data_IF_279603043585
#
_entry.id   IF_279603043585
#
_cell.length_a   1.000
_cell.length_b   1.000
_cell.length_c   1.000
_cell.angle_alpha   90.00
_cell.angle_beta   90.00
_cell.angle_gamma   90.00
#
_symmetry.space_group_name_H-M   'P 1'
#
loop_
_entity.id
_entity.type
_entity.pdbx_description
1 polymer ?
#
# COMPACT_ATOMS: atom_id res chain seq x y z
N UNK A 1 -51.03 16.53 -31.08
CA UNK A 1 -50.85 14.94 -31.68
C UNK A 1 -49.67 14.19 -31.74
N UNK A 2 -50.02 13.43 -30.81
CA UNK A 2 -50.09 12.05 -31.13
C UNK A 2 -49.10 11.47 -31.78
N UNK A 3 -48.42 10.36 -31.47
CA UNK A 3 -48.23 9.16 -31.47
C UNK A 3 -47.59 8.50 -32.41
N UNK A 4 -46.91 7.47 -32.64
CA UNK A 4 -46.48 6.00 -32.12
C UNK A 4 -45.41 5.31 -31.90
N UNK A 5 -45.88 4.75 -30.48
CA UNK A 5 -44.83 3.52 -29.76
C UNK A 5 -45.69 2.20 -30.57
N UNK A 6 -44.69 1.63 -31.47
CA UNK A 6 -45.26 -0.58 -31.74
C UNK A 6 -43.72 -0.79 -31.70
N UNK A 7 -43.28 -2.12 -30.72
CA UNK A 7 -43.92 -3.03 -30.11
C UNK A 7 -43.82 -4.61 -30.56
N UNK A 8 -43.24 -5.62 -29.90
CA UNK A 8 -43.61 -6.74 -29.63
C UNK A 8 -42.67 -7.65 -30.87
N UNK A 9 -42.12 -8.38 -30.23
CA UNK A 9 -42.09 -9.96 -29.90
C UNK A 9 -40.94 -10.64 -30.24
N UNK A 10 -40.90 -12.14 -29.33
CA UNK A 10 -41.18 -12.72 -28.82
C UNK A 10 -40.22 -13.73 -27.81
N UNK A 11 -40.52 -14.44 -27.28
CA UNK A 11 -40.27 -15.34 -26.40
C UNK A 11 -39.25 -16.17 -26.85
N UNK A 12 -38.01 -17.23 -26.63
CA UNK A 12 -37.96 -18.75 -26.57
C UNK A 12 -37.47 -19.19 -25.02
N UNK A 13 -37.56 -19.54 -24.27
CA UNK A 13 -37.70 -20.57 -23.15
C UNK A 13 -37.50 -21.80 -23.38
N UNK A 14 -36.82 -22.91 -22.29
CA UNK A 14 -36.77 -24.12 -22.80
C UNK A 14 -35.28 -24.80 -23.02
N UNK A 15 -34.72 -25.77 -22.34
CA UNK A 15 -35.24 -26.58 -20.92
C UNK A 15 -34.05 -27.91 -20.87
N UNK A 16 -34.22 -28.22 -19.82
CA UNK A 16 -33.29 -29.93 -19.49
C UNK A 16 -32.03 -29.73 -18.99
N UNK A 17 -31.70 -29.85 -17.70
CA UNK A 17 -31.39 -31.42 -17.06
C UNK A 17 -30.69 -32.08 -17.41
N UNK A 18 -29.66 -32.71 -16.85
CA UNK A 18 -29.66 -33.73 -15.40
C UNK A 18 -28.59 -33.91 -15.54
N UNK A 19 -27.54 -34.30 -14.28
CA UNK A 19 -26.88 -35.25 -13.59
C UNK A 19 -26.69 -35.22 -12.08
N UNK A 20 -27.59 -35.89 -11.43
CA UNK A 20 -27.37 -36.16 -10.08
C UNK A 20 -26.25 -37.31 -10.12
N UNK A 21 -24.91 -37.59 -8.81
CA UNK A 21 -24.89 -38.80 -8.32
C UNK A 21 -23.85 -38.15 -7.08
N UNK A 22 -24.53 -37.73 -5.95
CA UNK A 22 -24.91 -38.90 -4.82
C UNK A 22 -23.35 -39.67 -4.73
N UNK A 23 -22.53 -39.22 -3.75
CA UNK A 23 -21.86 -39.29 -2.77
C UNK A 23 -22.00 -39.17 -1.11
N UNK A 24 -22.77 -40.16 -0.51
CA UNK A 24 -22.50 -40.29 1.00
C UNK A 24 -21.22 -40.56 1.67
N UNK A 25 -20.56 -40.68 2.73
CA UNK A 25 -19.48 -40.45 3.29
C UNK A 25 -19.55 -40.08 4.49
N UNK A 26 -20.53 -41.08 5.41
CA UNK A 26 -19.89 -40.56 7.07
C UNK A 26 -18.80 -40.81 7.30
N UNK A 27 -17.86 -40.28 8.30
CA UNK A 27 -17.39 -40.46 9.16
C UNK A 27 -17.10 -39.79 10.28
N UNK A 28 -17.63 -40.72 11.76
CA UNK A 28 -17.53 -39.85 12.61
C UNK A 28 -16.30 -39.79 12.85
N UNK A 29 -15.19 -39.01 13.89
CA UNK A 29 -14.89 -39.62 15.55
C UNK A 29 -13.12 -38.78 15.95
N UNK A 30 -13.55 -37.68 16.20
CA UNK A 30 -12.54 -37.87 17.60
C UNK A 30 -10.59 -37.30 17.07
N UNK A 31 -10.54 -36.84 17.87
CA UNK A 31 -9.17 -36.35 18.95
C UNK A 31 -8.02 -35.35 18.46
N UNK A 32 -8.38 -34.40 18.56
CA UNK A 32 -7.03 -33.09 18.70
C UNK A 32 -5.90 -34.28 19.42
N UNK A 33 -4.63 -34.39 18.42
CA UNK A 33 -3.14 -34.15 18.88
C UNK A 33 -2.34 -33.11 18.14
N UNK A 34 -2.19 -32.46 18.36
CA UNK A 34 -0.52 -31.94 18.68
C UNK A 34 0.17 -32.36 17.65
N UNK A 35 0.97 -32.07 16.48
CA UNK A 35 2.29 -32.15 16.38
C UNK A 35 2.93 -31.42 15.38
N UNK A 36 4.14 -30.51 16.22
CA UNK A 36 5.09 -29.90 16.10
C UNK A 36 5.60 -30.71 14.31
N UNK A 37 5.81 -29.17 13.30
CA UNK A 37 6.52 -29.56 12.20
C UNK A 37 7.39 -27.87 12.88
N UNK A 38 8.55 -27.96 13.12
CA UNK A 38 9.17 -27.02 13.54
C UNK A 38 9.98 -26.64 12.60
N UNK A 39 9.71 -25.51 11.25
CA UNK A 39 10.30 -25.07 10.50
C UNK A 39 11.11 -24.02 11.72
N UNK A 40 12.34 -24.02 11.06
CA UNK A 40 13.19 -23.19 12.20
C UNK A 40 13.92 -21.93 11.22
N UNK A 41 12.42 -20.94 10.84
CA UNK A 41 13.20 -19.85 10.53
C UNK A 41 14.04 -19.20 11.41
N UNK A 42 15.32 -18.80 11.27
CA UNK A 42 15.83 -17.96 11.86
C UNK A 42 14.92 -16.67 12.28
N UNK A 43 14.54 -16.58 13.56
CA UNK A 43 13.84 -15.31 13.89
C UNK A 43 15.30 -14.05 13.65
N UNK A 44 14.58 -13.63 12.48
CA UNK A 44 15.25 -12.30 12.69
C UNK A 44 15.34 -11.21 13.74
N UNK A 45 16.23 -10.78 14.53
CA UNK A 45 16.42 -10.12 15.89
C UNK A 45 14.86 -9.30 15.75
N UNK A 46 14.13 -9.29 16.37
CA UNK A 46 12.81 -7.74 16.39
C UNK A 46 14.07 -6.58 16.56
N UNK A 47 14.38 -6.20 15.80
CA UNK A 47 14.32 -4.86 15.49
C UNK A 47 13.30 -3.44 15.63
N UNK A 48 13.17 -3.28 17.21
CA UNK A 48 11.92 -2.07 17.48
C UNK A 48 10.91 -1.84 16.92
N UNK A 49 9.67 -2.20 16.85
CA UNK A 49 8.50 -2.07 15.94
C UNK A 49 8.03 -0.68 16.90
N UNK A 50 8.61 0.10 16.16
CA UNK A 50 7.90 1.70 16.45
C UNK A 50 6.71 2.03 15.55
N UNK A 51 5.73 1.60 15.51
CA UNK A 51 4.71 2.00 14.58
C UNK A 51 4.07 3.42 14.55
N UNK A 52 3.87 3.62 13.89
CA UNK A 52 3.09 4.98 14.01
C UNK A 52 1.71 5.30 15.40
N UNK A 53 1.92 6.27 15.67
CA UNK A 53 0.02 6.65 16.64
C UNK A 53 -0.52 6.91 15.79
N UNK A 54 -0.54 7.32 14.72
CA UNK A 54 -1.71 8.45 13.86
C UNK A 54 -1.96 7.34 12.41
N UNK A 55 -1.73 6.03 12.43
CA UNK A 55 -2.24 5.50 11.39
C UNK A 55 -0.93 4.90 10.81
N UNK A 56 -1.14 4.34 9.44
CA UNK A 56 -0.22 3.86 8.77
C UNK A 56 -0.03 4.55 7.33
N UNK A 57 -1.38 4.79 7.05
CA UNK A 57 -1.24 5.04 5.35
C UNK A 57 -1.81 6.45 6.32
N UNK A 58 -1.72 7.71 5.38
CA UNK A 58 -1.87 8.60 5.21
C UNK A 58 -1.80 9.27 3.43
N UNK A 59 -3.00 10.50 3.49
CA UNK A 59 -3.62 10.97 2.10
C UNK A 59 -3.26 12.26 1.82
N UNK A 60 -2.73 12.43 1.05
CA UNK A 60 -2.91 14.17 0.21
C UNK A 60 -3.80 14.14 -1.07
N UNK A 61 -4.85 14.76 -1.51
CA UNK A 61 -4.86 15.04 -2.49
C UNK A 61 -4.71 16.92 -3.22
N UNK A 62 -4.36 16.63 -4.37
CA UNK A 62 -4.46 18.46 -5.04
C UNK A 62 -3.71 18.67 -6.11
N UNK A 63 -4.07 19.30 -7.50
CA UNK A 63 -3.62 18.92 -8.52
C UNK A 63 -4.36 17.82 -9.49
N UNK A 64 -5.17 16.91 -9.03
CA UNK A 64 -5.79 16.29 -10.31
C UNK A 64 -4.82 14.92 -9.78
N UNK A 65 -4.61 15.30 -8.44
CA UNK A 65 -3.47 13.93 -8.21
C UNK A 65 -3.73 13.45 -6.93
N UNK A 66 -3.96 12.20 -6.66
CA UNK A 66 -4.59 11.48 -5.12
C UNK A 66 -3.16 10.50 -5.07
N UNK A 67 -2.46 10.72 -3.45
CA UNK A 67 -0.96 10.64 -3.43
C UNK A 67 -1.40 9.76 -1.73
N UNK A 68 -1.28 8.78 -1.64
CA UNK A 68 -1.28 7.79 -0.49
C UNK A 68 -0.24 7.44 -0.24
N UNK A 69 0.10 7.46 1.16
CA UNK A 69 1.58 6.94 1.28
C UNK A 69 1.74 6.46 2.97
N UNK A 70 2.53 5.11 2.88
CA UNK A 70 2.08 3.76 4.10
C UNK A 70 3.36 4.15 4.75
N UNK A 71 3.74 4.01 6.15
CA UNK A 71 3.86 3.64 6.54
C UNK A 71 4.29 1.76 6.70
N UNK A 72 5.73 1.58 6.04
CA UNK A 72 6.13 0.19 5.99
C UNK A 72 7.19 -0.80 7.15
N UNK A 73 8.15 0.27 8.04
CA UNK A 73 8.34 0.16 8.93
C UNK A 73 10.44 0.72 9.13
N UNK A 74 10.92 0.22 10.13
CA UNK A 74 12.45 0.47 10.55
C UNK A 74 12.92 -1.06 10.03
N UNK A 75 13.30 -1.30 8.64
CA UNK A 75 14.58 -1.93 8.23
C UNK A 75 15.54 -1.95 8.17
N UNK A 76 17.03 -2.51 8.78
CA UNK A 76 18.21 -2.59 8.71
C UNK A 76 19.01 -1.12 8.61
N UNK A 77 18.12 -0.62 9.70
CA UNK A 77 18.58 0.99 10.01
C UNK A 77 18.01 1.51 9.01
N UNK A 78 16.48 1.67 8.54
CA UNK A 78 16.22 2.02 6.83
C UNK A 78 14.58 2.19 7.33
N UNK A 79 14.00 3.34 7.00
CA UNK A 79 12.95 3.86 6.92
C UNK A 79 11.74 3.46 5.70
N UNK A 80 11.18 2.39 5.65
CA UNK A 80 10.52 2.30 4.21
C UNK A 80 9.20 2.62 4.34
N UNK A 81 8.50 3.21 3.19
CA UNK A 81 7.38 4.22 2.70
C UNK A 81 6.79 3.35 1.66
N UNK A 82 5.70 3.02 1.91
CA UNK A 82 4.69 2.62 0.41
C UNK A 82 3.98 4.00 -0.65
N UNK A 83 4.28 4.14 -1.77
CA UNK A 83 3.50 5.11 -2.16
C UNK A 83 2.74 4.89 -3.46
N UNK A 84 1.90 5.01 -3.33
CA UNK A 84 0.53 4.92 -4.67
C UNK A 84 0.15 6.60 -5.04
N UNK A 85 0.05 6.22 -6.17
CA UNK A 85 -0.28 7.85 -7.04
C UNK A 85 -1.21 7.35 -7.91
N UNK A 86 -2.43 8.30 -7.85
CA UNK A 86 -3.42 8.09 -8.97
C UNK A 86 -3.99 9.06 -9.54
N UNK A 87 -4.06 8.66 -10.39
CA UNK A 87 -5.00 10.59 -11.27
C UNK A 87 -5.87 10.13 -12.28
N UNK A 88 -6.75 10.95 -12.15
CA UNK A 88 -8.02 10.57 -13.70
C UNK A 88 -8.14 11.27 -14.83
N UNK A 89 -6.49 11.28 -14.97
CA UNK A 89 -6.25 12.05 -16.25
C UNK A 89 -4.84 13.05 -16.81
N UNK A 90 -4.37 12.02 -18.00
CA UNK A 90 -2.68 12.55 -17.71
C UNK A 90 -1.73 11.15 -17.18
N UNK A 91 -0.65 11.33 -17.08
CA UNK A 91 0.35 10.32 -16.31
C UNK A 91 0.89 11.26 -14.92
N UNK A 92 1.54 10.64 -14.54
CA UNK A 92 2.51 10.40 -13.11
C UNK A 92 3.91 9.89 -12.85
N UNK A 93 4.22 9.65 -14.48
CA UNK A 93 5.53 8.68 -14.61
C UNK A 93 6.26 10.23 -15.17
N UNK A 94 5.96 11.32 -15.18
CA UNK A 94 6.66 12.29 -15.27
C UNK A 94 7.81 12.83 -14.14
N UNK A 95 7.16 12.05 -12.51
CA UNK A 95 7.59 12.74 -11.47
C UNK A 95 8.77 11.86 -10.79
N UNK A 96 9.87 12.17 -11.00
CA UNK A 96 10.79 11.51 -10.56
C UNK A 96 10.73 11.29 -8.98
N UNK A 97 10.28 10.18 -7.84
CA UNK A 97 10.09 10.66 -6.48
C UNK A 97 11.06 10.18 -5.99
N UNK A 98 12.13 9.37 -6.41
CA UNK A 98 13.79 9.53 -5.45
C UNK A 98 14.07 11.12 -5.61
N UNK A 99 14.31 11.90 -6.57
CA UNK A 99 14.64 13.45 -6.59
C UNK A 99 13.86 14.16 -5.72
N UNK A 100 12.60 14.11 -5.68
CA UNK A 100 11.45 15.17 -4.98
C UNK A 100 10.80 14.31 -4.25
N UNK A 101 11.30 13.27 -3.22
CA UNK A 101 11.32 13.11 -1.82
C UNK A 101 12.30 13.41 -0.81
N UNK A 102 12.09 14.16 0.44
CA UNK A 102 12.97 14.42 1.80
C UNK A 102 11.79 13.91 2.61
N UNK A 103 12.40 13.02 3.52
CA UNK A 103 12.06 12.42 4.63
C UNK A 103 13.02 13.42 5.84
N UNK A 104 12.06 14.25 6.65
CA UNK A 104 12.42 14.90 7.80
C UNK A 104 12.55 14.56 9.73
N UNK A 105 13.73 14.26 10.15
CA UNK A 105 13.15 13.63 11.44
C UNK A 105 12.94 15.13 12.22
N UNK A 106 12.59 14.30 14.04
CA UNK A 106 11.58 15.52 14.55
C UNK A 106 13.09 16.46 14.99
N UNK A 107 14.39 16.23 14.96
CA UNK A 107 15.28 17.22 14.91
C UNK A 107 15.75 18.48 14.13
N UNK A 108 14.69 17.81 12.90
CA UNK A 108 15.31 19.15 11.63
C UNK A 108 16.36 18.23 10.57
N UNK A 109 17.10 17.20 11.25
CA UNK A 109 17.72 16.65 9.93
C UNK A 109 16.88 15.93 8.58
N UNK A 110 17.51 16.25 7.55
CA UNK A 110 17.08 15.61 6.35
C UNK A 110 17.76 13.73 5.74
N UNK A 111 16.90 13.30 5.21
CA UNK A 111 17.29 12.47 4.61
C UNK A 111 16.91 12.32 3.07
N UNK A 112 17.55 11.51 2.00
CA UNK A 112 17.45 11.31 1.03
C UNK A 112 17.43 9.86 0.74
N UNK A 113 16.33 9.46 -0.16
CA UNK A 113 16.27 8.02 -0.53
C UNK A 113 17.46 7.26 -0.71
N UNK A 114 17.90 5.92 -0.79
CA UNK A 114 18.26 5.46 -1.12
C UNK A 114 18.14 4.43 -2.54
N UNK A 115 17.05 3.57 -2.89
CA UNK A 115 15.53 3.34 -3.36
C UNK A 115 16.04 4.10 -4.86
N UNK A 116 15.91 3.05 -5.99
CA UNK A 116 15.52 3.56 -7.21
C UNK A 116 14.46 4.18 -6.97
N UNK A 117 14.37 5.28 -8.10
CA UNK A 117 12.51 5.64 -9.05
C UNK A 117 11.85 4.73 -9.05
N UNK A 118 10.72 4.80 -8.60
CA UNK A 118 9.55 4.18 -8.50
C UNK A 118 9.19 3.49 -10.16
N UNK A 119 9.02 2.27 -10.72
CA UNK A 119 8.70 2.18 -12.32
C UNK A 119 7.52 2.78 -12.59
N UNK A 120 7.54 3.30 -13.72
CA UNK A 120 6.41 3.48 -14.17
C UNK A 120 5.04 3.32 -14.54
N UNK A 121 4.23 4.08 -14.25
CA UNK A 121 2.64 2.98 -13.98
C UNK A 121 1.59 4.09 -14.78
N UNK A 122 1.66 4.89 -15.37
CA UNK A 122 0.61 5.76 -16.27
C UNK A 122 0.01 6.66 -15.38
N UNK A 123 -1.20 6.16 -15.15
CA UNK A 123 -2.79 6.68 -14.64
C UNK A 123 -2.66 5.92 -13.28
N UNK A 124 -1.91 5.35 -12.66
CA UNK A 124 -1.81 4.37 -11.21
C UNK A 124 -0.01 4.27 -10.92
N UNK A 125 -0.09 4.73 -9.76
CA UNK A 125 1.73 4.46 -9.90
C UNK A 125 2.15 3.87 -8.37
N UNK A 126 3.06 2.92 -8.48
CA UNK A 126 2.94 2.54 -6.52
C UNK A 126 4.56 1.71 -6.42
N UNK A 127 4.85 2.57 -5.71
CA UNK A 127 6.36 1.58 -4.90
C UNK A 127 6.37 1.88 -3.83
N UNK A 128 7.81 1.16 -3.83
CA UNK A 128 8.69 1.86 -2.22
C UNK A 128 9.90 3.23 -1.89
N UNK A 129 10.04 3.61 -1.15
CA UNK A 129 11.17 4.60 -1.35
C UNK A 129 11.61 4.47 0.41
N UNK A 130 12.98 4.21 0.36
CA UNK A 130 13.81 3.68 1.45
C UNK A 130 14.67 5.05 1.84
N UNK A 131 14.73 5.44 2.73
CA UNK A 131 15.86 6.14 3.69
C UNK A 131 16.36 5.47 4.61
N UNK A 132 18.30 5.50 5.01
CA UNK A 132 18.62 5.20 5.53
C UNK A 132 19.37 5.97 6.74
N UNK A 133 18.46 5.93 7.99
CA UNK A 133 18.22 6.88 8.56
C UNK A 133 19.45 6.73 10.25
N UNK A 134 19.95 5.54 10.13
CA UNK A 134 20.63 5.21 11.53
C UNK A 134 21.61 3.55 11.05
N UNK A 135 22.80 3.54 11.64
CA UNK A 135 23.19 2.29 11.85
C UNK A 135 22.23 1.40 12.93
N UNK A 136 21.74 0.07 11.68
CA UNK A 136 20.73 -1.32 12.39
C UNK A 136 20.93 -1.18 13.86
N UNK A 137 21.84 -1.27 14.45
CA UNK A 137 22.65 -1.26 15.82
C UNK A 137 21.77 -0.22 16.69
N UNK A 138 21.85 1.41 16.14
CA UNK A 138 21.29 2.16 16.76
C UNK A 138 19.39 2.98 17.02
N UNK A 139 19.47 2.59 18.30
CA UNK A 139 17.71 3.23 18.34
C UNK A 139 17.26 4.31 17.75
N UNK A 140 15.94 3.97 17.32
CA UNK A 140 14.52 5.09 16.63
C UNK A 140 14.71 5.91 18.04
N UNK A 141 15.51 7.63 17.85
CA UNK A 141 14.90 8.87 18.80
C UNK A 141 14.02 9.36 18.32
N UNK A 142 13.61 9.51 17.11
CA UNK A 142 12.91 10.26 16.50
C UNK A 142 11.52 10.61 17.11
N UNK A 143 10.43 11.66 17.67
CA UNK A 143 9.48 11.57 18.24
C UNK A 143 8.48 11.58 16.81
N UNK A 144 8.87 12.05 15.66
CA UNK A 144 8.32 12.23 14.50
C UNK A 144 8.63 12.26 13.05
N UNK A 145 8.52 11.82 11.99
CA UNK A 145 9.42 11.47 11.23
C UNK A 145 8.17 12.61 9.81
N UNK A 146 8.59 13.43 8.84
CA UNK A 146 7.77 14.15 8.10
C UNK A 146 8.26 13.69 6.75
N UNK A 147 7.61 13.01 6.02
CA UNK A 147 7.94 12.53 4.49
C UNK A 147 7.17 13.95 3.63
N UNK A 148 8.19 14.59 2.92
CA UNK A 148 7.90 15.88 2.21
C UNK A 148 8.04 15.46 0.64
N UNK A 149 6.82 15.40 -0.50
CA UNK A 149 6.73 15.25 -1.94
C UNK A 149 6.49 16.25 -2.77
N UNK A 150 7.77 16.95 -3.39
CA UNK A 150 7.76 18.28 -3.62
C UNK A 150 7.52 18.46 -5.39
N UNK A 151 6.27 19.47 -5.23
CA UNK A 151 6.27 20.19 -6.96
C UNK A 151 5.35 18.95 -7.82
N UNK A 152 4.61 17.79 -7.47
CA UNK A 152 3.54 17.25 -7.59
C UNK A 152 3.05 17.57 -7.93
N UNK A 153 2.43 17.70 -9.70
CA UNK A 153 1.39 18.25 -10.10
C UNK A 153 0.21 19.92 -9.35
N UNK A 154 1.44 20.52 -9.42
CA UNK A 154 1.28 22.34 -8.81
C UNK A 154 1.20 21.93 -7.53
N UNK A 155 1.11 20.97 -6.44
CA UNK A 155 1.40 20.88 -5.33
C UNK A 155 2.72 21.22 -4.78
N UNK A 156 3.70 22.55 -4.52
CA UNK A 156 5.03 22.61 -4.08
C UNK A 156 5.70 21.39 -3.19
N UNK A 157 3.99 21.76 -1.78
CA UNK A 157 4.64 20.33 -0.77
C UNK A 157 3.70 19.64 -0.32
N UNK A 158 3.99 17.83 -0.25
CA UNK A 158 2.69 17.21 0.07
C UNK A 158 3.67 16.83 1.34
N UNK A 159 2.90 17.27 2.35
CA UNK A 159 3.97 16.71 4.10
C UNK A 159 2.90 15.43 4.31
N UNK A 160 3.40 14.34 5.08
CA UNK A 160 3.05 13.24 5.75
C UNK A 160 4.10 12.86 6.95
N UNK A 161 3.25 13.41 8.17
CA UNK A 161 3.69 13.44 9.12
C UNK A 161 3.18 11.77 10.36
N UNK A 162 4.08 11.05 10.59
CA UNK A 162 4.06 10.05 11.73
C UNK A 162 4.57 10.53 12.55
N UNK A 163 3.70 10.08 13.91
CA UNK A 163 4.07 10.55 15.21
C UNK A 163 4.84 9.20 15.72
N UNK A 164 5.92 9.41 16.75
CA UNK A 164 6.36 8.08 17.24
C UNK A 164 5.91 8.10 18.85
N UNK A 165 6.43 6.72 19.45
CA UNK A 165 6.38 6.90 20.78
C UNK A 165 7.90 7.56 21.35
#
# INVERSE_FOLDING_TARGET
>A
MSKESNKVFLKLASFVALVLMLSAGLVAGCSRDTTKEQGNASAFPSSSSQSPKNGLVQTSTGGGVTVNVEWRGLKDGSLVFGVVMDTHSGSVDQYNLRDLATLRDSSGKEYRPSSPDIPPGGHHRSGLLTFPISDPSTPLTARYFDLILRNISGVTERDFKWQLN
#
